data_IF_909092020328
#
_entry.id   IF_909092020328
#
_cell.length_a   1.000
_cell.length_b   1.000
_cell.length_c   1.000
_cell.angle_alpha   90.00
_cell.angle_beta   90.00
_cell.angle_gamma   90.00
#
_symmetry.space_group_name_H-M   'P 1'
#
loop_
_entity.id
_entity.type
_entity.pdbx_description
1 polymer ?
#
# COMPACT_ATOMS: atom_id res chain seq x y z
N UNK A 1 29.71 8.68 13.96
CA UNK A 1 28.75 7.64 14.50
C UNK A 1 28.22 7.51 12.85
N UNK A 2 28.49 5.70 12.23
CA UNK A 2 28.51 5.45 11.10
C UNK A 2 26.45 5.41 10.72
N UNK A 3 26.26 5.83 10.29
CA UNK A 3 24.41 6.14 9.20
C UNK A 3 24.56 5.01 9.38
N UNK A 4 23.86 3.82 9.53
CA UNK A 4 23.27 2.78 9.59
C UNK A 4 22.52 2.83 7.93
N UNK A 5 23.27 3.29 6.79
CA UNK A 5 22.06 3.00 5.54
C UNK A 5 20.84 1.78 5.82
N UNK A 6 20.10 2.08 6.09
CA UNK A 6 18.84 1.51 6.26
C UNK A 6 19.13 0.63 4.59
N UNK A 7 18.93 -1.08 4.62
CA UNK A 7 18.88 -1.63 3.51
C UNK A 7 18.04 -0.92 2.43
N UNK A 8 18.38 -1.10 0.86
CA UNK A 8 17.48 -0.51 0.33
C UNK A 8 16.12 -1.77 0.26
N UNK A 9 14.44 -1.32 0.32
CA UNK A 9 13.92 -2.05 0.77
C UNK A 9 13.97 -3.08 -0.56
N UNK A 10 13.92 -4.92 0.25
CA UNK A 10 14.36 -5.91 -1.06
C UNK A 10 12.83 -5.66 -1.99
N UNK A 11 13.67 -5.82 -3.39
CA UNK A 11 12.48 -5.60 -4.33
C UNK A 11 11.33 -6.88 -4.58
N UNK A 12 12.03 -7.92 -3.38
CA UNK A 12 10.80 -9.18 -3.32
C UNK A 12 9.58 -9.51 -1.91
N UNK A 13 10.04 -8.06 -1.01
CA UNK A 13 8.90 -7.85 0.06
C UNK A 13 7.93 -8.12 -0.84
N UNK A 14 6.93 -9.40 -0.87
CA UNK A 14 5.42 -9.34 -1.65
C UNK A 14 4.68 -8.23 0.03
N UNK A 15 3.94 -7.77 -1.14
CA UNK A 15 2.25 -6.60 -0.38
C UNK A 15 1.64 -7.29 0.45
N UNK A 16 1.84 -8.09 1.30
CA UNK A 16 1.24 -8.70 2.33
C UNK A 16 -0.09 -7.81 2.59
N UNK A 17 -0.43 -6.23 2.41
CA UNK A 17 -1.16 -5.74 3.08
C UNK A 17 -1.82 -4.06 2.43
N UNK A 18 -2.44 -3.92 2.08
CA UNK A 18 -2.78 -2.61 1.41
C UNK A 18 -3.79 -1.92 2.21
N UNK A 19 -3.51 -0.38 3.05
CA UNK A 19 -4.59 0.44 3.31
C UNK A 19 -4.57 1.26 1.82
N UNK A 20 -6.55 1.01 2.05
CA UNK A 20 -6.63 2.32 1.13
C UNK A 20 -6.90 3.44 1.63
N UNK A 21 -7.02 4.47 0.82
CA UNK A 21 -7.54 6.00 1.31
C UNK A 21 -9.00 6.17 1.44
N UNK A 22 -9.88 5.08 1.68
CA UNK A 22 -11.36 5.14 1.83
C UNK A 22 -11.45 4.40 3.03
N UNK A 23 -10.36 3.84 3.53
CA UNK A 23 -10.08 3.19 5.46
C UNK A 23 -10.34 1.65 4.62
N UNK A 24 -10.38 1.14 3.82
CA UNK A 24 -10.69 -0.48 3.22
C UNK A 24 -9.14 -0.75 3.57
N UNK A 25 -9.50 -1.78 4.17
CA UNK A 25 -7.95 -2.85 3.89
C UNK A 25 -7.84 -3.89 3.30
N UNK A 26 -7.09 -4.44 2.09
CA UNK A 26 -6.48 -5.51 1.79
C UNK A 26 -5.67 -6.58 2.50
N UNK A 27 -5.93 -8.07 2.13
CA UNK A 27 -5.16 -8.72 2.73
C UNK A 27 -4.57 -9.93 1.31
N UNK A 28 -3.46 -9.82 1.15
CA UNK A 28 -3.16 -10.13 -0.26
C UNK A 28 -3.37 -11.69 -0.33
N UNK A 29 -3.88 -12.24 -1.39
CA UNK A 29 -4.55 -13.53 -1.99
C UNK A 29 -3.58 -14.16 -2.08
N UNK A 30 -2.22 -13.88 -2.21
CA UNK A 30 -1.34 -15.28 -2.65
C UNK A 30 -1.31 -16.25 -1.05
N UNK A 31 -1.15 -17.79 -1.40
CA UNK A 31 -1.37 -18.61 -0.60
C UNK A 31 -2.58 -18.84 0.17
N UNK A 32 -3.98 -17.95 -0.24
CA UNK A 32 -5.31 -18.77 0.89
C UNK A 32 -6.18 -19.46 -0.58
N UNK A 33 -6.70 -20.15 0.42
CA UNK A 33 -8.29 -20.44 -0.32
C UNK A 33 -9.30 -19.91 -1.08
N UNK A 34 -9.93 -19.84 -2.19
CA UNK A 34 -10.32 -19.08 -2.35
C UNK A 34 -12.02 -19.26 -1.80
N UNK A 35 -12.04 -20.22 -0.97
CA UNK A 35 -13.33 -19.67 0.29
C UNK A 35 -13.02 -18.95 1.22
N UNK A 36 -11.85 -18.46 1.69
CA UNK A 36 -11.49 -17.39 2.80
C UNK A 36 -11.93 -16.35 2.35
N UNK A 37 -11.72 -16.04 1.25
CA UNK A 37 -12.45 -14.68 0.49
C UNK A 37 -13.73 -14.74 -0.32
N UNK A 38 -14.64 -15.68 -0.25
CA UNK A 38 -15.75 -15.59 -1.12
C UNK A 38 -16.57 -14.64 -0.52
N UNK A 39 -17.28 -14.09 -1.41
CA UNK A 39 -18.07 -12.96 -0.83
C UNK A 39 -17.71 -11.89 -0.64
N UNK A 40 -16.29 -11.26 -0.69
CA UNK A 40 -15.49 -10.27 -0.23
C UNK A 40 -15.15 -9.25 -1.42
N UNK A 41 -14.96 -7.91 -1.37
CA UNK A 41 -14.09 -7.19 -2.47
C UNK A 41 -13.09 -7.58 -2.64
N UNK A 42 -12.59 -7.66 -4.09
CA UNK A 42 -11.55 -8.00 -4.54
C UNK A 42 -11.08 -6.31 -4.84
N UNK A 43 -9.42 -6.42 -4.32
CA UNK A 43 -8.86 -5.16 -5.14
C UNK A 43 -7.57 -5.57 -5.79
N UNK A 44 -7.86 -5.03 -7.43
CA UNK A 44 -6.39 -5.34 -8.17
C UNK A 44 -5.44 -3.70 -8.01
N UNK A 45 -4.43 -3.70 -7.36
CA UNK A 45 -3.33 -2.51 -7.60
C UNK A 45 -2.80 -2.98 -8.33
N UNK A 46 -2.30 -1.94 -9.31
CA UNK A 46 -1.04 -1.32 -9.63
C UNK A 46 0.30 -0.18 -9.36
N UNK A 47 1.06 -0.71 -8.88
CA UNK A 47 1.93 -0.10 -8.48
C UNK A 47 2.23 1.05 -9.14
N UNK A 48 2.58 2.84 -8.56
CA UNK A 48 2.88 3.66 -9.14
C UNK A 48 4.52 4.41 -9.47
N UNK A 49 4.46 3.89 -10.50
CA UNK A 49 6.66 4.35 -10.59
C UNK A 49 6.87 5.56 -9.63
N UNK A 50 8.02 5.65 -8.94
CA UNK A 50 8.52 6.88 -8.39
C UNK A 50 8.40 7.82 -9.29
N UNK A 51 8.82 7.67 -10.68
CA UNK A 51 8.92 9.18 -11.48
C UNK A 51 7.29 9.84 -11.46
N UNK A 52 5.77 8.85 -11.37
CA UNK A 52 4.63 9.60 -11.26
C UNK A 52 3.96 10.06 -10.06
N UNK A 53 4.77 9.32 -8.91
CA UNK A 53 4.48 9.97 -7.80
C UNK A 53 5.40 11.08 -7.24
N UNK A 54 6.85 11.27 -7.79
CA UNK A 54 7.32 12.47 -8.23
C UNK A 54 6.85 13.65 -8.93
N UNK A 55 6.38 13.16 -10.08
CA UNK A 55 5.72 14.44 -11.06
C UNK A 55 4.32 15.22 -10.65
N UNK A 56 3.40 14.06 -9.76
CA UNK A 56 2.51 14.83 -8.86
C UNK A 56 2.57 15.63 -7.30
N UNK A 57 3.64 15.24 -7.17
CA UNK A 57 4.05 16.01 -5.81
C UNK A 57 2.34 15.16 -4.67
N UNK A 58 2.85 15.64 -3.54
CA UNK A 58 1.96 15.60 -1.77
C UNK A 58 0.68 15.85 -2.62
N UNK A 59 0.08 16.85 -2.81
CA UNK A 59 -0.90 17.55 -3.34
C UNK A 59 -1.49 17.06 -4.14
N UNK A 60 -1.21 16.54 -4.99
CA UNK A 60 -1.81 15.64 -6.44
C UNK A 60 -2.00 14.75 -5.94
N UNK A 61 -0.85 13.95 -5.59
CA UNK A 61 -1.44 12.67 -4.86
C UNK A 61 -2.86 12.45 -3.97
N UNK A 62 -2.84 13.57 -2.61
CA UNK A 62 -4.26 14.09 -2.12
C UNK A 62 -5.68 14.06 -2.34
N UNK A 63 -5.26 14.75 -3.94
CA UNK A 63 -6.12 15.45 -5.08
C UNK A 63 -6.74 13.91 -5.49
N UNK A 64 -5.73 13.13 -5.56
CA UNK A 64 -6.25 11.68 -6.45
C UNK A 64 -6.96 10.48 -5.63
N UNK A 65 -6.59 10.84 -4.30
CA UNK A 65 -7.37 9.92 -3.12
C UNK A 65 -8.16 10.53 -2.63
N UNK A 66 -8.79 11.93 -3.17
CA UNK A 66 -10.56 11.73 -2.98
C UNK A 66 -10.93 11.84 -3.96
N UNK A 67 -10.67 10.85 -5.44
CA UNK A 67 -10.96 10.83 -6.44
C UNK A 67 -11.82 9.19 -7.07
N UNK A 68 -10.01 8.74 -6.40
CA UNK A 68 -9.99 6.94 -6.65
C UNK A 68 -9.13 6.48 -5.29
N UNK A 69 -9.60 5.12 -4.64
CA UNK A 69 -8.89 4.40 -3.52
C UNK A 69 -7.42 4.64 -4.24
N UNK A 70 -6.36 5.29 -3.52
CA UNK A 70 -5.19 5.06 -3.04
C UNK A 70 -4.47 4.21 -2.51
N UNK A 71 -4.43 3.26 -2.66
CA UNK A 71 -3.74 1.88 -1.77
C UNK A 71 -2.27 2.38 -1.38
N UNK A 72 -1.42 2.22 0.11
CA UNK A 72 -0.71 2.35 0.46
C UNK A 72 -0.15 0.42 0.95
N UNK A 73 0.73 -0.02 0.27
CA UNK A 73 1.16 -1.40 0.36
C UNK A 73 1.98 -1.25 1.45
N UNK A 74 1.86 -2.86 2.50
CA UNK A 74 3.03 -2.91 3.25
C UNK A 74 4.82 -2.65 2.79
N UNK A 75 4.73 -3.05 1.60
CA UNK A 75 5.66 -2.98 0.65
C UNK A 75 6.24 -1.56 0.61
N UNK A 76 5.67 -0.27 1.01
CA UNK A 76 6.22 0.92 1.07
C UNK A 76 5.81 1.71 -0.35
N UNK A 77 5.39 1.02 -1.16
CA UNK A 77 4.47 1.42 -2.32
C UNK A 77 2.92 1.94 -2.67
N UNK A 78 2.66 2.99 -3.43
CA UNK A 78 1.36 3.23 -3.71
C UNK A 78 0.75 2.58 -4.80
N UNK A 79 -0.30 1.86 -4.66
CA UNK A 79 -1.49 1.58 -5.23
C UNK A 79 -2.51 2.13 -5.89
N UNK A 80 -2.69 1.85 -7.49
CA UNK A 80 -4.13 2.97 -7.75
C UNK A 80 -4.78 1.48 -8.39
N UNK A 81 -6.24 1.72 -8.24
CA UNK A 81 -7.01 0.39 -9.16
C UNK A 81 -6.61 0.48 -11.08
N UNK A 82 -6.77 -0.85 -11.56
CA UNK A 82 -6.70 -0.92 -12.89
C UNK A 82 -7.13 -0.03 -13.74
N UNK A 83 -8.58 0.85 -13.06
CA UNK A 83 -8.82 2.14 -13.81
C UNK A 83 -8.29 2.96 -14.29
N UNK A 84 -7.15 3.73 -13.44
CA UNK A 84 -5.95 4.42 -13.26
C UNK A 84 -5.06 3.93 -13.87
N UNK A 85 -5.29 2.85 -14.73
CA UNK A 85 -3.61 2.41 -15.53
C UNK A 85 -3.93 2.00 -16.82
N UNK A 86 -3.25 3.08 -17.80
CA UNK A 86 -3.55 2.62 -19.06
C UNK A 86 -3.40 1.40 -19.38
N UNK A 87 -3.86 0.82 -20.53
CA UNK A 87 -3.98 -0.75 -20.87
C UNK A 87 -2.61 -1.32 -20.77
N UNK A 88 -1.54 -0.39 -22.02
CA UNK A 88 -0.54 -0.83 -22.65
C UNK A 88 0.79 -0.89 -21.35
N UNK A 89 0.51 -0.13 -19.74
CA UNK A 89 1.30 0.10 -19.08
C UNK A 89 1.37 -1.19 -17.66
N UNK A 90 0.15 -1.63 -17.59
CA UNK A 90 -0.58 -2.71 -16.94
C UNK A 90 0.37 -3.87 -16.47
N UNK A 91 1.77 -3.96 -17.89
CA UNK A 91 1.78 -5.15 -17.53
C UNK A 91 3.59 -5.39 -17.14
N UNK A 92 3.78 -3.43 -17.07
CA UNK A 92 5.31 -2.97 -17.01
C UNK A 92 5.14 -2.66 -14.96
N UNK A 93 4.00 -3.09 -14.49
CA UNK A 93 3.91 -2.46 -13.09
C UNK A 93 3.83 -3.75 -12.21
N UNK A 94 4.69 -3.68 -10.98
CA UNK A 94 3.94 -4.44 -9.65
C UNK A 94 2.45 -4.59 -9.61
N UNK A 95 1.88 -5.80 -9.18
CA UNK A 95 0.41 -6.37 -9.15
C UNK A 95 0.06 -6.60 -7.55
N UNK A 96 -0.72 -6.04 -6.49
CA UNK A 96 -1.43 -6.66 -5.68
C UNK A 96 -2.62 -7.10 -6.40
N UNK A 97 -3.08 -7.81 -5.53
CA UNK A 97 -4.42 -8.71 -6.13
C UNK A 97 -5.01 -9.25 -4.33
N UNK A 98 -5.53 -8.45 -3.75
CA UNK A 98 -6.03 -8.55 -2.19
C UNK A 98 -7.97 -8.89 -2.25
N UNK A 99 -7.92 -9.16 -1.05
CA UNK A 99 -9.33 -9.62 -0.64
C UNK A 99 -9.64 -8.35 0.59
N UNK A 100 -10.99 -7.80 0.95
CA UNK A 100 -10.95 -6.76 1.83
C UNK A 100 -11.05 -7.56 2.78
N UNK A 101 -10.49 -7.08 4.10
CA UNK A 101 -10.07 -7.46 5.10
C UNK A 101 -11.42 -7.22 5.74
N UNK A 102 -12.41 -8.55 6.93
CA UNK A 102 -13.73 -8.48 7.29
C UNK A 102 -13.25 -7.06 9.05
N UNK A 103 -14.47 -6.70 8.78
CA UNK A 103 -14.49 -6.15 10.50
C UNK A 103 -13.95 -6.89 11.76
N UNK A 104 -13.22 -7.99 12.04
CA UNK A 104 -12.89 -8.67 12.86
C UNK A 104 -11.67 -8.24 12.43
N UNK A 105 -10.88 -8.89 11.17
CA UNK A 105 -9.71 -8.97 10.82
C UNK A 105 -9.08 -6.97 11.10
N UNK A 106 -9.59 -6.31 10.58
CA UNK A 106 -9.41 -5.04 10.36
C UNK A 106 -9.48 -4.25 11.91
N UNK A 107 -10.26 -4.63 12.67
CA UNK A 107 -10.18 -4.40 14.40
C UNK A 107 -8.34 -4.83 14.73
N UNK A 108 -8.32 -6.01 14.73
CA UNK A 108 -6.91 -6.70 14.81
C UNK A 108 -5.33 -5.83 14.12
N UNK A 109 -5.60 -5.39 12.57
CA UNK A 109 -4.76 -4.81 11.96
C UNK A 109 -4.80 -3.03 12.39
N UNK A 110 -5.59 -2.34 13.01
CA UNK A 110 -5.89 -1.33 13.41
C UNK A 110 -4.68 -0.72 14.47
N UNK A 111 -4.43 -1.88 15.05
CA UNK A 111 -3.22 -1.75 15.92
C UNK A 111 -1.89 -2.03 15.57
N UNK A 112 -1.12 -2.28 14.83
CA UNK A 112 -0.28 -2.63 13.76
C UNK A 112 -0.35 -1.15 13.44
N UNK A 113 -1.31 -1.24 12.32
CA UNK A 113 -1.43 0.01 11.36
C UNK A 113 -0.96 1.53 12.34
N UNK A 114 -1.52 1.47 13.54
CA UNK A 114 -1.22 2.64 14.21
C UNK A 114 0.16 2.47 14.95
N UNK A 115 0.82 1.17 15.15
CA UNK A 115 2.22 1.24 15.70
C UNK A 115 3.43 1.74 14.22
N UNK A 116 3.34 0.90 13.15
CA UNK A 116 3.53 1.76 11.64
C UNK A 116 4.13 2.77 11.44
N UNK A 117 2.53 3.72 11.94
CA UNK A 117 2.01 5.20 11.60
C UNK A 117 2.91 6.13 12.67
N UNK A 118 2.95 5.50 13.77
CA UNK A 118 3.88 5.73 15.30
C UNK A 118 5.49 5.85 14.70
N UNK A 119 5.53 4.82 14.64
CA UNK A 119 7.14 4.32 14.07
C UNK A 119 7.78 5.42 12.74
N UNK A 120 6.95 5.18 11.94
CA UNK A 120 7.21 6.00 11.18
C UNK A 120 7.41 7.61 11.47
N UNK A 121 6.27 7.87 11.99
CA UNK A 121 6.27 9.52 12.80
C UNK A 121 7.77 9.82 13.75
N UNK A 122 7.70 8.64 14.37
CA UNK A 122 8.72 9.12 15.38
C UNK A 122 10.42 9.09 14.55
N UNK A 123 10.51 8.27 13.93
CA UNK A 123 12.30 8.62 12.89
C UNK A 123 12.01 9.55 12.64
N UNK A 124 10.84 10.66 12.38
CA UNK A 124 11.55 11.43 11.89
C UNK A 124 11.75 12.83 13.11
N UNK A 125 11.91 12.35 14.47
CA UNK A 125 12.20 13.19 15.83
C UNK A 125 13.79 12.70 16.41
N UNK A 126 14.54 11.96 15.76
CA UNK A 126 15.88 12.01 16.05
C UNK A 126 17.17 12.12 14.80
N UNK A 127 16.82 13.46 13.96
CA UNK A 127 17.60 13.72 13.05
C UNK A 127 18.05 15.30 13.47
N UNK A 128 18.11 15.35 14.93
CA UNK A 128 18.72 16.39 15.48
C UNK A 128 19.88 16.42 16.61
N UNK A 129 20.80 15.98 16.24
CA UNK A 129 22.08 16.29 16.90
C UNK A 129 23.23 15.78 16.07
#
# INVERSE_FOLDING_TARGET
MKTRDLPAPDPRVETELMLCSDGSIYINSHDVSQEMYAGRAIFVGYALHQREIARRGREGLLTWAMRAPLGLGSDGRIYVPEAEVAEGDRGKRRVFRGFQATAAEKARMVVELHRMAFNVSCVRLNTET
#
